data_IF_364742345725
#
_entry.id   IF_364742345725
#
_cell.length_a   1.000
_cell.length_b   1.000
_cell.length_c   1.000
_cell.angle_alpha   90.00
_cell.angle_beta   90.00
_cell.angle_gamma   90.00
#
_symmetry.space_group_name_H-M   'P 1'
#
loop_
_entity.id
_entity.type
_entity.pdbx_description
1 polymer ?
#
# COMPACT_ATOMS: atom_id res chain seq x y z
N UNK A 1 -2.04 -12.89 -39.12
CA UNK A 1 -2.03 -13.96 -40.67
C UNK A 1 -1.26 -14.69 -39.79
N UNK A 2 -2.12 -16.10 -39.88
CA UNK A 2 -1.26 -16.79 -38.88
C UNK A 2 -0.30 -17.68 -40.06
N UNK A 3 1.31 -18.11 -39.79
CA UNK A 3 2.06 -18.23 -40.42
C UNK A 3 1.85 -19.59 -41.15
N UNK A 4 1.92 -19.98 -42.54
CA UNK A 4 1.58 -21.08 -43.22
C UNK A 4 2.10 -22.60 -42.36
N UNK A 5 3.43 -22.33 -42.09
CA UNK A 5 4.34 -23.27 -41.36
C UNK A 5 3.38 -24.06 -39.60
N UNK A 6 2.46 -22.91 -39.14
CA UNK A 6 1.82 -23.24 -37.93
C UNK A 6 1.01 -24.52 -38.34
N UNK A 7 0.24 -23.71 -39.00
CA UNK A 7 -0.87 -24.78 -39.63
C UNK A 7 -0.88 -25.82 -40.41
N UNK A 8 1.00 -25.92 -40.92
CA UNK A 8 1.07 -27.34 -41.62
C UNK A 8 1.56 -28.58 -40.38
N UNK A 9 2.09 -27.67 -39.21
CA UNK A 9 2.48 -28.51 -38.02
C UNK A 9 1.28 -29.02 -37.39
N UNK A 10 0.48 -27.80 -37.31
CA UNK A 10 -1.06 -28.75 -36.55
C UNK A 10 -1.49 -29.41 -37.24
N UNK A 11 -1.83 -28.86 -39.11
CA UNK A 11 -2.51 -30.47 -39.29
C UNK A 11 -1.39 -31.84 -39.61
N UNK A 12 -0.23 -31.41 -39.74
CA UNK A 12 0.13 -32.66 -39.27
C UNK A 12 0.30 -33.56 -38.31
N UNK A 13 0.04 -32.70 -37.33
CA UNK A 13 -0.27 -33.42 -35.79
C UNK A 13 -1.68 -34.31 -35.50
N UNK A 14 -2.47 -33.37 -36.15
CA UNK A 14 -3.90 -34.37 -36.40
C UNK A 14 -3.74 -35.15 -37.45
N UNK A 15 -2.92 -35.41 -38.23
CA UNK A 15 -2.95 -36.66 -38.94
C UNK A 15 -2.51 -37.99 -38.33
N UNK A 16 -0.98 -37.41 -37.82
CA UNK A 16 -0.57 -38.34 -36.66
C UNK A 16 -1.85 -39.28 -35.49
N UNK A 17 -2.24 -38.00 -34.81
CA UNK A 17 -3.43 -38.03 -33.80
C UNK A 17 -4.43 -39.27 -34.89
N UNK A 18 -5.00 -38.68 -35.59
CA UNK A 18 -5.49 -39.60 -36.12
C UNK A 18 -5.32 -41.17 -37.20
N UNK A 19 -4.24 -41.04 -37.18
CA UNK A 19 -3.46 -42.43 -37.51
C UNK A 19 -3.77 -43.07 -35.83
N UNK A 20 -2.57 -42.65 -34.98
CA UNK A 20 -2.70 -43.58 -34.04
C UNK A 20 -4.07 -43.79 -32.96
N UNK A 21 -5.65 -43.08 -33.62
CA UNK A 21 -6.74 -43.53 -32.97
C UNK A 21 -6.96 -44.17 -34.06
N UNK A 22 -6.73 -44.59 -35.10
CA UNK A 22 -7.06 -45.88 -36.36
C UNK A 22 -6.61 -46.65 -35.97
N UNK A 23 -5.34 -46.59 -35.78
CA UNK A 23 -3.98 -47.83 -35.22
C UNK A 23 -4.91 -48.39 -34.18
N UNK A 24 -5.13 -47.46 -33.15
CA UNK A 24 -5.38 -48.53 -31.77
C UNK A 24 -7.35 -49.18 -31.83
N UNK A 25 -8.15 -47.94 -32.72
CA UNK A 25 -9.31 -48.96 -33.18
C UNK A 25 -8.58 -50.16 -33.89
N UNK A 26 -8.07 -50.37 -34.84
CA UNK A 26 -7.88 -51.54 -35.76
C UNK A 26 -7.11 -52.89 -34.28
N UNK A 27 -6.05 -52.24 -33.82
CA UNK A 27 -5.57 -53.41 -32.27
C UNK A 27 -7.59 -54.07 -31.36
N UNK A 28 -8.19 -53.32 -31.45
CA UNK A 28 -9.15 -53.31 -30.81
C UNK A 28 -10.22 -54.45 -31.41
N UNK A 29 -10.33 -54.08 -32.71
CA UNK A 29 -10.89 -54.68 -34.17
C UNK A 29 -10.43 -56.32 -34.33
N UNK A 30 -9.11 -56.22 -34.39
CA UNK A 30 -8.67 -57.66 -35.16
C UNK A 30 -8.09 -58.70 -33.97
N UNK A 31 -8.84 -58.40 -32.81
CA UNK A 31 -8.85 -59.07 -31.73
C UNK A 31 -7.11 -59.79 -30.87
N UNK A 32 -6.42 -59.02 -31.60
CA UNK A 32 -4.81 -59.17 -31.42
C UNK A 32 -4.74 -59.77 -29.77
N UNK A 33 -5.92 -59.05 -29.20
CA UNK A 33 -5.50 -59.14 -28.03
C UNK A 33 -5.45 -59.92 -27.01
N UNK A 34 -6.00 -61.59 -27.44
CA UNK A 34 -6.52 -62.93 -26.89
C UNK A 34 -5.14 -63.34 -26.79
N UNK A 35 -4.29 -63.11 -27.82
CA UNK A 35 -2.47 -63.54 -27.89
C UNK A 35 -1.64 -63.03 -26.72
N UNK A 36 -1.94 -61.80 -26.23
CA UNK A 36 -1.38 -61.01 -25.56
C UNK A 36 -1.57 -60.35 -24.26
N UNK A 37 -1.67 -60.98 -23.27
CA UNK A 37 -2.70 -60.94 -21.81
C UNK A 37 -1.66 -59.72 -21.18
N UNK A 38 -0.39 -60.22 -20.96
CA UNK A 38 0.16 -59.18 -20.24
C UNK A 38 0.44 -57.72 -21.26
N UNK A 39 0.30 -58.11 -22.29
CA UNK A 39 0.49 -56.52 -23.04
C UNK A 39 -1.18 -55.68 -23.01
N UNK A 40 -1.91 -56.39 -22.60
CA UNK A 40 -3.60 -56.23 -22.36
C UNK A 40 -3.79 -54.59 -21.77
N UNK A 41 -2.61 -54.91 -20.42
CA UNK A 41 -2.87 -54.03 -19.30
C UNK A 41 -2.08 -52.96 -19.72
N UNK A 42 -0.84 -53.07 -20.09
CA UNK A 42 -0.17 -51.36 -20.19
C UNK A 42 -0.76 -50.70 -22.34
N UNK A 43 -1.36 -51.27 -23.05
CA UNK A 43 -1.15 -50.56 -24.21
C UNK A 43 -2.51 -49.35 -23.81
N UNK A 44 -3.48 -49.65 -22.97
CA UNK A 44 -4.33 -48.85 -22.91
C UNK A 44 -3.33 -47.06 -21.67
N UNK A 45 -2.43 -47.37 -21.20
CA UNK A 45 -2.02 -46.48 -20.78
C UNK A 45 -0.98 -45.67 -21.11
N UNK A 46 0.00 -46.26 -22.42
CA UNK A 46 1.11 -46.32 -22.94
C UNK A 46 -0.17 -45.00 -24.62
N UNK A 47 -1.63 -45.86 -24.97
CA UNK A 47 -1.59 -44.70 -25.56
C UNK A 47 -2.41 -43.59 -24.90
N UNK A 48 -3.06 -43.60 -23.57
CA UNK A 48 -3.30 -42.69 -23.04
C UNK A 48 -1.93 -41.36 -22.99
N UNK A 49 -0.82 -41.77 -22.57
CA UNK A 49 0.26 -40.89 -22.03
C UNK A 49 0.50 -40.26 -23.30
N UNK A 50 0.49 -41.10 -24.72
CA UNK A 50 0.99 -40.81 -25.93
C UNK A 50 -0.17 -39.57 -26.56
N UNK A 51 -1.22 -39.60 -26.35
CA UNK A 51 -2.01 -38.91 -26.59
C UNK A 51 -2.13 -37.65 -25.79
N UNK A 52 -1.90 -38.03 -24.07
CA UNK A 52 -1.67 -36.64 -23.68
C UNK A 52 -0.30 -35.45 -24.20
N UNK A 53 0.81 -36.59 -24.14
CA UNK A 53 1.94 -35.93 -24.48
C UNK A 53 1.76 -35.00 -26.28
N UNK A 54 0.96 -35.59 -26.89
CA UNK A 54 0.90 -34.95 -28.27
C UNK A 54 -0.59 -33.63 -27.85
N UNK A 55 -1.51 -33.72 -27.10
CA UNK A 55 -2.48 -32.63 -26.69
C UNK A 55 -1.11 -31.81 -26.23
N UNK A 56 -0.34 -31.98 -25.19
CA UNK A 56 0.17 -31.09 -24.77
C UNK A 56 1.12 -30.44 -25.94
N UNK A 57 1.83 -30.93 -26.72
CA UNK A 57 3.06 -30.53 -27.86
C UNK A 57 2.00 -29.36 -28.51
N UNK A 58 0.84 -30.01 -29.01
CA UNK A 58 -0.22 -29.00 -29.93
C UNK A 58 -0.60 -28.03 -29.19
N UNK A 59 -0.92 -28.14 -27.81
CA UNK A 59 -1.31 -27.09 -26.71
C UNK A 59 -0.56 -25.73 -26.73
N UNK A 60 1.08 -26.30 -26.65
CA UNK A 60 2.17 -25.30 -26.72
C UNK A 60 2.25 -24.06 -27.78
N UNK A 61 2.35 -25.29 -29.26
CA UNK A 61 2.54 -24.62 -30.36
C UNK A 61 1.47 -23.19 -30.32
N UNK A 62 0.34 -23.83 -29.97
CA UNK A 62 -1.20 -22.92 -30.04
C UNK A 62 -0.44 -21.67 -29.39
N UNK A 63 -0.81 -21.96 -28.12
CA UNK A 63 -0.59 -20.80 -26.91
C UNK A 63 0.62 -20.16 -27.39
N UNK A 64 1.90 -20.55 -27.60
CA UNK A 64 2.88 -20.00 -27.77
C UNK A 64 2.73 -18.86 -28.58
N UNK A 65 2.42 -19.54 -29.73
CA UNK A 65 1.71 -18.30 -30.88
C UNK A 65 1.02 -17.10 -30.77
N UNK A 66 -0.04 -17.39 -30.05
CA UNK A 66 -1.12 -16.50 -29.48
C UNK A 66 0.16 -14.96 -28.20
N UNK A 67 0.31 -16.03 -27.22
CA UNK A 67 1.30 -15.19 -26.90
C UNK A 67 2.53 -14.09 -27.19
N UNK A 68 2.85 -14.77 -28.38
CA UNK A 68 3.79 -13.96 -29.11
C UNK A 68 3.50 -12.85 -30.19
N UNK A 69 2.48 -13.23 -30.65
CA UNK A 69 1.07 -12.10 -31.03
C UNK A 69 1.11 -11.06 -30.59
N UNK A 70 0.31 -11.24 -29.20
CA UNK A 70 0.10 -10.42 -27.92
C UNK A 70 1.54 -9.53 -27.53
N UNK A 71 2.27 -9.80 -27.51
CA UNK A 71 3.94 -9.74 -27.27
C UNK A 71 4.49 -8.42 -28.44
N UNK A 72 4.15 -9.20 -29.71
CA UNK A 72 4.36 -8.18 -30.78
C UNK A 72 3.59 -6.92 -31.19
N UNK A 73 2.11 -7.06 -30.75
CA UNK A 73 1.28 -5.83 -30.81
C UNK A 73 1.56 -4.53 -29.59
N UNK A 74 2.54 -5.44 -28.76
CA UNK A 74 3.01 -4.20 -27.43
C UNK A 74 4.29 -3.71 -27.93
N UNK A 75 4.77 -4.20 -28.81
CA UNK A 75 6.28 -4.09 -29.09
C UNK A 75 7.10 -4.13 -28.16
N UNK A 76 6.91 -5.10 -26.99
CA UNK A 76 7.97 -5.81 -25.89
C UNK A 76 8.01 -7.12 -26.29
N UNK A 77 8.79 -7.66 -27.45
CA UNK A 77 8.69 -8.79 -28.22
C UNK A 77 10.16 -9.22 -26.98
N UNK A 78 10.74 -8.73 -26.17
CA UNK A 78 12.43 -8.52 -26.16
C UNK A 78 11.42 -9.59 -24.64
N UNK A 79 10.50 -9.31 -23.71
CA UNK A 79 9.93 -9.99 -22.93
C UNK A 79 9.08 -11.71 -23.48
N UNK A 80 9.14 -11.48 -24.45
CA UNK A 80 8.45 -13.04 -24.71
C UNK A 80 9.44 -14.45 -24.92
N UNK A 81 10.38 -14.29 -24.55
CA UNK A 81 11.42 -15.67 -24.39
C UNK A 81 11.08 -16.50 -22.96
N UNK A 82 10.91 -14.97 -21.80
CA UNK A 82 10.90 -15.52 -20.33
C UNK A 82 9.91 -15.83 -20.47
N UNK A 83 8.46 -15.27 -20.61
CA UNK A 83 6.93 -15.52 -20.61
C UNK A 83 7.17 -17.05 -20.79
N UNK A 84 6.96 -17.42 -22.71
CA UNK A 84 7.53 -18.65 -23.01
C UNK A 84 7.47 -19.64 -22.29
N UNK A 85 9.13 -19.33 -21.63
CA UNK A 85 10.14 -20.15 -20.83
C UNK A 85 9.20 -20.76 -19.36
N UNK A 86 8.65 -20.29 -18.76
CA UNK A 86 7.83 -20.26 -17.87
C UNK A 86 6.75 -21.11 -17.94
N UNK A 87 5.81 -20.20 -19.24
CA UNK A 87 4.81 -21.47 -19.55
C UNK A 87 4.96 -22.31 -20.07
N UNK A 88 5.83 -22.85 -20.93
CA UNK A 88 6.47 -23.96 -20.74
C UNK A 88 6.74 -25.53 -19.86
N UNK A 89 7.24 -24.57 -19.47
CA UNK A 89 7.80 -25.76 -17.93
C UNK A 89 6.02 -25.76 -16.80
N UNK A 90 5.21 -24.89 -16.78
CA UNK A 90 4.14 -24.44 -16.27
C UNK A 90 3.16 -25.70 -16.51
N UNK A 91 3.21 -25.44 -17.96
CA UNK A 91 2.19 -26.51 -19.28
C UNK A 91 2.87 -27.89 -19.27
N UNK A 92 4.07 -28.36 -19.13
CA UNK A 92 4.69 -29.89 -18.81
C UNK A 92 5.20 -29.85 -17.84
N UNK A 93 4.86 -29.26 -16.53
CA UNK A 93 4.93 -29.93 -15.30
C UNK A 93 3.19 -30.49 -15.19
N UNK A 94 1.98 -29.86 -15.21
CA UNK A 94 0.73 -30.09 -15.17
C UNK A 94 0.81 -31.34 -16.23
N UNK A 95 1.16 -31.37 -17.29
CA UNK A 95 0.94 -32.48 -18.32
C UNK A 95 0.93 -33.69 -17.74
N UNK A 96 2.87 -33.51 -16.60
CA UNK A 96 3.00 -34.89 -15.87
C UNK A 96 2.47 -34.73 -14.70
N UNK A 97 1.93 -34.17 -14.15
CA UNK A 97 0.78 -34.27 -12.69
C UNK A 97 -0.20 -35.62 -13.17
N UNK A 98 -0.73 -34.86 -14.85
CA UNK A 98 -1.74 -36.08 -15.38
C UNK A 98 -1.76 -37.47 -16.05
N UNK A 99 -0.18 -37.32 -16.30
CA UNK A 99 0.57 -38.24 -16.99
C UNK A 99 0.55 -39.47 -15.97
N UNK A 100 1.55 -38.86 -14.26
CA UNK A 100 0.81 -39.56 -13.28
C UNK A 100 -0.02 -40.28 -12.71
N UNK A 101 -1.42 -39.33 -13.18
CA UNK A 101 -2.76 -40.06 -12.86
C UNK A 101 -3.36 -40.87 -13.93
N UNK A 102 -2.99 -41.05 -14.98
CA UNK A 102 -2.98 -42.22 -15.76
C UNK A 102 -2.29 -43.50 -15.16
N UNK A 103 -1.14 -43.26 -15.05
CA UNK A 103 -0.10 -44.48 -14.64
C UNK A 103 -0.43 -44.80 -13.37
N UNK A 104 -1.22 -44.47 -12.57
CA UNK A 104 -1.55 -44.45 -10.86
C UNK A 104 -2.80 -45.30 -10.96
N UNK A 105 -3.13 -46.05 -11.02
CA UNK A 105 -4.85 -46.99 -10.35
C UNK A 105 -5.52 -46.20 -9.06
N UNK A 106 -4.84 -46.41 -8.32
CA UNK A 106 -5.23 -45.79 -6.94
C UNK A 106 -5.39 -44.05 -7.05
N UNK A 107 -6.41 -43.18 -7.71
CA UNK A 107 -6.71 -41.92 -7.43
C UNK A 107 -6.76 -41.19 -5.86
N UNK A 108 -7.01 -42.20 -5.49
CA UNK A 108 -7.47 -41.86 -3.85
C UNK A 108 -5.95 -41.41 -2.97
N UNK A 109 -4.77 -41.73 -3.30
CA UNK A 109 -3.30 -41.31 -2.64
C UNK A 109 -2.66 -40.11 -3.48
N UNK A 110 -3.58 -40.35 -5.25
CA UNK A 110 -2.98 -39.05 -6.09
C UNK A 110 -3.69 -37.99 -5.07
N UNK A 111 -5.17 -37.96 -5.43
CA UNK A 111 -5.75 -36.54 -5.30
C UNK A 111 -5.50 -36.40 -3.59
N UNK A 112 -4.56 -36.92 -2.54
CA UNK A 112 -4.55 -36.30 -1.28
C UNK A 112 -3.29 -36.14 -1.57
N UNK A 113 -2.11 -36.57 -2.07
CA UNK A 113 -0.74 -36.14 -2.66
C UNK A 113 -0.90 -34.39 -3.30
N UNK A 114 -1.18 -34.37 -4.48
CA UNK A 114 -2.12 -32.97 -5.23
C UNK A 114 -2.78 -32.38 -3.77
N UNK A 115 -3.97 -32.67 -3.31
CA UNK A 115 -4.12 -31.59 -2.07
C UNK A 115 -3.07 -30.92 -1.32
N UNK A 116 -2.01 -31.98 -0.72
CA UNK A 116 -1.22 -31.28 0.10
C UNK A 116 -0.03 -30.15 -1.25
N UNK A 117 0.25 -30.69 -2.03
CA UNK A 117 1.14 -29.85 -3.02
C UNK A 117 -0.06 -28.61 -3.16
N UNK A 118 -1.15 -28.62 -3.35
CA UNK A 118 -1.72 -27.59 -3.84
C UNK A 118 -1.96 -26.48 -2.40
N UNK A 119 -2.27 -26.88 -1.34
CA UNK A 119 -2.08 -26.10 -0.47
C UNK A 119 -0.60 -25.63 0.26
N UNK A 120 0.57 -26.42 0.09
CA UNK A 120 1.99 -25.90 0.20
C UNK A 120 2.19 -24.26 -0.80
N UNK A 121 1.73 -24.85 -2.36
CA UNK A 121 1.38 -23.61 -3.62
C UNK A 121 0.29 -22.69 -2.98
N UNK A 122 -0.23 -22.84 -2.32
CA UNK A 122 -1.61 -21.78 -2.19
C UNK A 122 -0.90 -20.81 -1.09
N UNK A 123 -0.14 -21.48 0.12
CA UNK A 123 0.79 -20.67 1.02
C UNK A 123 1.94 -20.06 -0.01
N UNK A 124 2.79 -20.48 -0.46
CA UNK A 124 3.53 -20.37 -1.24
C UNK A 124 3.20 -18.70 -2.07
N UNK A 125 1.97 -19.16 -2.45
CA UNK A 125 1.25 -17.76 -3.67
C UNK A 125 0.29 -16.60 -2.67
N UNK A 126 0.72 -17.15 -1.45
CA UNK A 126 -0.24 -16.20 -0.72
C UNK A 126 -0.14 -14.42 -0.76
N UNK A 127 1.10 -14.36 -0.81
CA UNK A 127 1.19 -12.59 -0.72
C UNK A 127 0.95 -11.91 -2.33
N UNK A 128 1.36 -12.71 -3.26
CA UNK A 128 1.01 -12.38 -4.61
C UNK A 128 -0.66 -12.35 -4.95
N UNK A 129 -1.05 -13.15 -4.09
CA UNK A 129 -3.16 -13.11 -4.92
C UNK A 129 -3.25 -11.93 -3.36
N UNK A 130 -2.79 -11.62 -2.43
CA UNK A 130 -3.04 -10.46 -1.70
C UNK A 130 -3.12 -9.48 -2.03
N UNK A 131 -1.71 -9.45 -3.00
CA UNK A 131 -1.81 -7.97 -3.70
C UNK A 131 -2.59 -8.24 -4.88
N UNK A 132 -2.89 -9.31 -5.71
CA UNK A 132 -3.91 -8.55 -6.57
C UNK A 132 -5.14 -8.42 -6.11
N UNK A 133 -5.31 -9.23 -4.99
CA UNK A 133 -6.90 -8.96 -4.15
C UNK A 133 -6.97 -7.32 -3.90
N UNK A 134 -5.76 -6.59 -3.15
CA UNK A 134 -5.61 -5.21 -3.05
C UNK A 134 -5.56 -4.51 -4.39
N UNK A 135 -5.23 -4.60 -5.46
CA UNK A 135 -5.39 -3.92 -6.40
C UNK A 135 -7.25 -3.90 -7.03
N UNK A 136 -7.61 -4.96 -6.98
CA UNK A 136 -9.11 -5.13 -6.89
C UNK A 136 -10.14 -4.26 -6.07
N UNK A 137 -9.49 -4.46 -5.04
CA UNK A 137 -10.01 -3.45 -3.65
C UNK A 137 -9.66 -1.68 -4.18
N UNK A 138 -8.79 -1.64 -4.78
CA UNK A 138 -8.32 0.35 -5.00
C UNK A 138 -9.21 0.45 -6.27
N UNK A 139 -9.64 -0.45 -7.30
CA UNK A 139 -10.34 -0.50 -8.61
C UNK A 139 -11.31 0.14 -8.04
N UNK A 140 -12.40 -1.06 -6.96
CA UNK A 140 -13.42 -1.21 -7.14
C UNK A 140 -14.00 -0.05 -6.30
N UNK A 141 -12.99 -0.07 -4.48
CA UNK A 141 -13.52 0.64 -3.77
C UNK A 141 -13.29 2.43 -3.96
N UNK A 142 -11.98 2.59 -4.54
CA UNK A 142 -11.81 4.02 -4.99
C UNK A 142 -11.20 4.57 -3.30
N UNK A 143 -10.75 3.92 -2.92
CA UNK A 143 -10.00 4.80 -1.35
C UNK A 143 -9.68 5.56 -1.69
N UNK A 144 -8.60 5.51 -2.34
CA UNK A 144 -7.49 6.83 -3.26
C UNK A 144 -7.57 7.04 -4.80
N UNK A 145 -7.11 8.10 -5.79
CA UNK A 145 -6.62 7.46 -6.83
C UNK A 145 -5.11 8.41 -7.50
N UNK A 146 -5.16 8.41 -8.61
CA UNK A 146 -3.83 8.62 -9.25
C UNK A 146 -4.04 10.84 -8.69
N UNK A 147 -2.59 10.95 -7.93
CA UNK A 147 -2.59 12.43 -7.58
C UNK A 147 -3.29 12.53 -6.30
N UNK A 148 -3.59 11.44 -5.29
CA UNK A 148 -4.04 11.35 -3.76
C UNK A 148 -3.19 11.84 -3.50
N UNK A 149 -3.22 12.67 -2.31
CA UNK A 149 -1.98 12.61 -1.30
C UNK A 149 -2.57 11.33 0.04
N UNK A 150 -1.47 10.42 0.41
CA UNK A 150 -2.31 9.51 0.95
C UNK A 150 -1.04 9.36 2.11
N UNK A 151 -1.63 8.80 3.57
CA UNK A 151 -0.56 8.11 4.18
C UNK A 151 -0.95 7.05 4.53
N UNK A 152 0.05 5.93 4.29
CA UNK A 152 -0.49 4.66 5.04
C UNK A 152 0.40 4.61 6.28
N UNK A 153 -0.88 3.82 7.40
CA UNK A 153 0.36 3.71 8.55
C UNK A 153 1.20 3.00 8.80
N UNK A 154 2.08 3.37 9.47
CA UNK A 154 3.78 2.40 10.04
C UNK A 154 4.25 2.53 8.65
N UNK A 155 3.98 3.36 7.39
CA UNK A 155 4.95 3.08 5.87
C UNK A 155 5.24 4.41 5.77
N UNK A 156 4.38 5.21 5.75
CA UNK A 156 5.02 6.57 5.31
C UNK A 156 3.43 7.19 4.34
N UNK A 157 3.84 8.78 3.94
CA UNK A 157 2.79 9.52 2.87
C UNK A 157 3.47 9.85 1.57
N UNK A 158 2.54 9.93 0.93
CA UNK A 158 2.94 10.67 -0.10
C UNK A 158 2.35 10.58 -1.53
N UNK A 159 2.54 11.16 -2.17
CA UNK A 159 1.20 11.59 -3.51
C UNK A 159 1.54 10.44 -4.54
N UNK A 160 -0.01 9.67 -4.72
CA UNK A 160 0.15 8.37 -5.36
C UNK A 160 0.46 8.95 -7.12
N UNK A 161 1.08 8.44 -7.61
CA UNK A 161 1.54 9.09 -9.43
C UNK A 161 1.05 7.47 -10.24
N UNK A 162 1.12 6.52 -9.24
CA UNK A 162 1.19 5.12 -10.24
C UNK A 162 0.06 4.62 -9.44
N UNK A 163 -0.74 3.15 -10.04
CA UNK A 163 -0.74 2.21 -9.28
C UNK A 163 -0.65 0.87 -10.34
N UNK A 164 -0.33 -0.23 -9.95
CA UNK A 164 -0.20 -1.54 -10.97
C UNK A 164 -0.68 -2.42 -10.38
N UNK A 165 -0.73 -3.56 -10.68
CA UNK A 165 -1.25 -4.99 -10.38
C UNK A 165 -0.97 -5.30 -9.04
N UNK A 166 0.46 -5.41 -9.22
CA UNK A 166 1.30 -5.60 -7.79
C UNK A 166 1.47 -4.69 -6.63
N UNK A 167 1.77 -3.21 -6.93
CA UNK A 167 2.28 -1.86 -6.24
C UNK A 167 1.37 -0.91 -6.77
N UNK A 168 1.62 -0.20 -5.10
CA UNK A 168 1.10 1.27 -5.52
C UNK A 168 2.34 1.86 -5.44
N UNK A 169 3.02 3.43 -6.11
CA UNK A 169 3.87 4.20 -6.28
C UNK A 169 3.55 5.15 -5.68
N UNK A 170 3.94 5.73 -4.62
CA UNK A 170 4.18 6.98 -4.20
C UNK A 170 5.20 7.73 -4.23
N UNK A 171 5.11 9.09 -4.43
CA UNK A 171 6.35 10.31 -4.69
C UNK A 171 6.21 10.91 -3.00
N UNK A 172 7.41 10.10 -2.19
CA UNK A 172 7.82 10.62 -0.74
C UNK A 172 7.45 11.67 -0.38
N UNK A 173 6.54 12.18 0.83
CA UNK A 173 6.48 13.37 1.26
C UNK A 173 6.89 13.02 3.27
N UNK A 174 7.76 13.75 3.14
CA UNK A 174 7.89 13.88 4.98
C UNK A 174 8.03 15.65 4.89
N UNK A 175 7.02 16.28 5.61
CA UNK A 175 6.49 17.45 5.68
C UNK A 175 6.72 18.14 3.97
N UNK A 176 7.60 17.75 3.60
CA UNK A 176 7.84 18.67 1.81
C UNK A 176 8.21 17.20 1.25
N UNK A 177 7.96 17.14 -0.48
CA UNK A 177 8.16 16.45 -1.35
C UNK A 177 9.98 16.06 -0.92
N UNK A 178 10.19 14.66 -1.19
CA UNK A 178 11.68 14.48 -0.77
C UNK A 178 12.29 13.70 -2.36
N UNK A 179 11.37 13.64 -3.23
CA UNK A 179 12.20 13.37 -4.84
C UNK A 179 12.51 11.58 -4.53
N UNK A 180 11.94 10.97 -3.55
CA UNK A 180 11.91 9.47 -3.37
C UNK A 180 10.85 9.09 -3.66
N UNK A 181 10.76 7.74 -4.32
CA UNK A 181 9.29 6.41 -4.45
C UNK A 181 9.41 5.93 -3.30
N UNK A 182 8.21 5.74 -2.93
CA UNK A 182 7.78 4.54 -1.94
C UNK A 182 7.34 3.68 -2.99
N UNK A 183 7.57 2.60 -3.34
CA UNK A 183 6.67 1.05 -4.09
C UNK A 183 6.06 0.13 -2.58
N UNK A 184 4.97 0.39 -2.55
CA UNK A 184 4.44 -0.53 -1.62
C UNK A 184 3.35 -1.74 -2.20
N UNK A 185 3.47 -2.87 -1.72
CA UNK A 185 2.60 -3.96 -2.19
C UNK A 185 0.98 -3.73 -1.72
N UNK A 186 0.22 -3.75 -3.18
CA UNK A 186 -1.28 -3.13 -2.75
C UNK A 186 -1.48 -4.03 -2.05
N UNK A 187 -1.00 -5.06 -1.34
CA UNK A 187 -1.90 -6.11 -0.16
C UNK A 187 -1.75 -5.34 0.95
N UNK A 188 -0.90 -4.31 1.52
CA UNK A 188 -1.13 -3.15 2.40
C UNK A 188 -2.52 -2.45 2.44
N UNK A 189 -3.15 -2.20 1.87
CA UNK A 189 -4.32 -1.46 1.61
C UNK A 189 -5.62 -2.40 2.06
N UNK A 190 -4.84 -3.56 2.16
CA UNK A 190 -6.21 -4.63 2.75
C UNK A 190 -5.83 -4.68 4.55
N UNK A 191 -4.54 -4.50 4.86
CA UNK A 191 -4.17 -4.62 5.96
C UNK A 191 -3.88 -3.17 7.39
N UNK A 192 -3.92 -2.28 6.22
CA UNK A 192 -3.22 -0.80 6.99
C UNK A 192 -4.63 -0.01 7.18
N UNK A 193 -4.51 0.78 7.74
CA UNK A 193 -5.57 2.01 7.92
C UNK A 193 -4.67 3.03 6.38
N UNK A 194 -5.97 3.62 5.90
CA UNK A 194 -5.42 4.60 5.12
C UNK A 194 -5.92 5.83 5.10
N UNK A 195 -5.13 7.00 5.12
CA UNK A 195 -5.31 8.30 5.76
C UNK A 195 -5.31 9.08 4.11
N UNK A 196 -6.43 9.77 3.56
CA UNK A 196 -6.56 10.05 2.16
C UNK A 196 -6.81 12.18 2.62
N UNK A 197 -5.69 12.58 2.24
CA UNK A 197 -5.79 13.66 2.65
C UNK A 197 -6.38 15.17 1.71
N UNK A 198 -6.67 14.13 0.40
CA UNK A 198 -7.19 14.97 -1.28
C UNK A 198 -8.45 14.10 -1.35
N UNK A 199 -9.18 13.64 -0.47
CA UNK A 199 -10.81 12.62 -1.36
C UNK A 199 -11.65 13.70 -1.09
N UNK A 200 -12.32 14.48 -1.96
CA UNK A 200 -13.11 15.08 -1.76
C UNK A 200 -12.47 16.67 -2.09
N UNK A 201 -11.64 17.00 -1.05
CA UNK A 201 -11.20 18.05 -1.37
C UNK A 201 -9.78 18.43 -1.10
N UNK A 202 -8.72 18.98 -1.17
CA UNK A 202 -7.35 19.45 -1.53
C UNK A 202 -7.29 19.96 -0.21
N UNK A 203 -8.28 20.73 0.55
CA UNK A 203 -8.01 21.67 1.88
C UNK A 203 -8.06 20.95 3.02
N UNK A 204 -7.22 20.72 4.01
CA UNK A 204 -7.61 20.04 5.33
C UNK A 204 -6.91 21.11 6.29
N UNK A 205 -7.34 20.90 7.40
CA UNK A 205 -7.42 21.53 9.31
C UNK A 205 -5.89 21.25 8.92
N UNK A 206 -4.74 22.40 9.56
CA UNK A 206 -3.65 22.32 10.36
C UNK A 206 -3.59 23.39 11.22
N UNK A 207 -2.70 22.95 12.02
CA UNK A 207 -2.67 24.28 13.13
C UNK A 207 -1.05 24.63 13.05
N UNK A 208 -1.25 26.29 14.07
CA UNK A 208 0.47 26.07 14.38
C UNK A 208 0.25 26.23 16.05
N UNK A 209 1.38 26.01 16.51
CA UNK A 209 1.53 26.35 18.26
C UNK A 209 2.03 26.96 18.76
N UNK A 210 1.86 28.37 19.46
CA UNK A 210 2.95 29.12 20.09
C UNK A 210 3.03 29.20 21.51
N UNK A 211 4.01 28.94 22.27
CA UNK A 211 3.44 29.13 23.79
C UNK A 211 4.54 30.52 24.41
N UNK A 212 3.28 31.18 25.17
CA UNK A 212 4.25 32.45 25.55
C UNK A 212 3.86 32.59 26.81
N UNK A 213 4.49 33.12 27.77
CA UNK A 213 4.69 33.05 29.21
C UNK A 213 3.66 33.09 30.15
N UNK A 214 3.54 32.75 31.28
CA UNK A 214 2.18 33.13 31.89
C UNK A 214 2.52 34.70 32.36
N UNK A 215 3.31 35.57 32.09
CA UNK A 215 3.25 36.77 32.63
C UNK A 215 3.07 37.83 31.39
N UNK A 216 3.29 37.36 29.97
CA UNK A 216 3.06 37.69 28.81
C UNK A 216 1.43 38.70 29.25
N UNK A 217 1.31 39.54 27.84
CA UNK A 217 -0.50 39.82 28.09
C UNK A 217 -1.03 39.16 27.08
N UNK A 218 -1.67 38.03 27.62
CA UNK A 218 -2.70 36.88 27.05
C UNK A 218 -3.60 37.59 25.67
N UNK A 219 -4.70 38.30 26.24
CA UNK A 219 -5.30 39.28 25.30
C UNK A 219 -4.53 39.58 24.17
N UNK A 220 -3.06 40.49 24.45
CA UNK A 220 -2.39 41.16 23.26
C UNK A 220 -2.06 39.50 22.37
N UNK A 221 -1.08 38.73 23.18
CA UNK A 221 -0.68 37.36 22.34
C UNK A 221 -1.64 37.05 21.20
N UNK A 222 -3.02 36.93 21.66
CA UNK A 222 -3.81 36.47 21.43
C UNK A 222 -4.90 36.71 19.56
N UNK A 223 -4.55 38.11 20.52
CA UNK A 223 -4.56 39.29 19.30
C UNK A 223 -3.71 38.67 17.51
N UNK A 224 -2.44 39.45 18.30
CA UNK A 224 -1.11 39.00 17.66
C UNK A 224 -1.39 37.70 16.94
N UNK A 225 -1.51 36.30 17.29
CA UNK A 225 -1.68 35.52 16.68
C UNK A 225 -2.57 34.70 16.11
N UNK A 226 -3.86 35.36 16.26
CA UNK A 226 -4.72 35.53 15.25
C UNK A 226 -4.88 36.33 14.19
N UNK A 227 -3.78 37.77 14.17
CA UNK A 227 -3.75 38.32 13.01
C UNK A 227 -2.66 37.79 12.22
N UNK A 228 -1.48 37.92 12.69
CA UNK A 228 -0.57 36.29 11.88
C UNK A 228 -1.38 35.93 11.00
N UNK A 229 -2.09 35.11 11.17
CA UNK A 229 -2.62 33.75 10.88
C UNK A 229 -3.73 34.17 9.82
N UNK A 230 -4.79 35.09 9.90
CA UNK A 230 -5.75 35.72 9.19
C UNK A 230 -5.22 36.58 7.94
N UNK A 231 -3.61 36.87 8.24
CA UNK A 231 -3.08 38.13 7.30
C UNK A 231 -2.79 37.06 6.32
N UNK A 232 -2.61 35.57 6.62
CA UNK A 232 -1.90 34.56 5.47
C UNK A 232 -2.76 33.83 4.81
N UNK A 233 -4.12 33.10 5.84
CA UNK A 233 -5.13 31.95 5.15
C UNK A 233 -6.35 32.59 5.30
N UNK A 234 -6.59 34.14 5.54
CA UNK A 234 -8.21 34.46 5.54
C UNK A 234 -8.91 34.94 4.80
N UNK A 235 -8.34 35.15 3.42
CA UNK A 235 -9.33 35.51 2.40
C UNK A 235 -9.34 33.91 1.76
N UNK A 236 -8.13 33.18 1.83
CA UNK A 236 -8.48 31.73 1.05
C UNK A 236 -9.55 30.94 2.23
N UNK A 237 -9.57 31.14 3.20
CA UNK A 237 -10.60 30.57 4.39
C UNK A 237 -12.06 31.38 4.39
N UNK A 238 -12.05 32.51 4.03
CA UNK A 238 -13.88 32.87 3.62
C UNK A 238 -14.26 32.66 2.34
N UNK A 239 -13.27 32.46 0.95
CA UNK A 239 -13.80 32.01 -0.46
C UNK A 239 -14.15 30.83 0.10
N UNK A 240 -13.33 29.58 0.54
CA UNK A 240 -13.90 28.14 0.55
C UNK A 240 -15.27 27.92 1.51
N UNK A 241 -14.89 28.84 2.62
CA UNK A 241 -16.57 29.20 3.41
C UNK A 241 -17.48 29.19 2.69
N UNK A 242 -17.81 30.73 1.59
CA UNK A 242 -18.71 30.60 0.59
C UNK A 242 -18.85 29.29 0.24
N UNK A 243 -18.00 29.08 -0.86
CA UNK A 243 -18.08 27.71 -1.35
C UNK A 243 -18.69 26.37 -1.13
N UNK A 244 -18.82 26.70 0.07
CA UNK A 244 -19.43 24.92 0.97
C UNK A 244 -20.10 25.46 1.97
N UNK A 245 -20.97 26.93 1.95
CA UNK A 245 -22.54 26.94 1.89
C UNK A 245 -23.47 27.19 1.11
N UNK A 246 -22.76 26.75 0.07
CA UNK A 246 -23.46 27.08 -1.50
C UNK A 246 -23.70 25.11 -1.73
N UNK A 247 -22.77 24.58 -1.42
CA UNK A 247 -22.87 23.24 -2.09
C UNK A 247 -23.44 22.34 -0.49
N UNK A 248 -24.56 21.27 -1.31
CA UNK A 248 -25.13 20.33 -0.48
C UNK A 248 -24.34 19.32 0.05
N UNK A 249 -24.64 19.79 1.32
CA UNK A 249 -23.66 19.32 2.63
C UNK A 249 -23.58 17.63 2.20
N UNK A 250 -22.35 16.73 2.05
CA UNK A 250 -22.35 15.06 1.88
C UNK A 250 -21.69 14.77 2.77
N UNK A 251 -20.49 15.48 3.66
CA UNK A 251 -19.67 15.20 4.38
C UNK A 251 -19.16 15.66 5.58
N UNK A 252 -20.00 16.78 6.63
CA UNK A 252 -19.51 16.93 7.54
C UNK A 252 -20.21 18.11 8.22
N UNK A 253 -20.82 17.15 9.42
CA UNK A 253 -21.74 17.79 10.23
C UNK A 253 -20.47 18.64 11.29
N UNK A 254 -19.34 19.44 10.62
CA UNK A 254 -18.39 20.29 10.96
C UNK A 254 -19.22 21.92 10.37
N UNK A 255 -18.93 22.30 11.40
CA UNK A 255 -19.46 24.15 11.29
C UNK A 255 -18.45 24.60 10.40
N UNK A 256 -18.96 24.90 9.64
CA UNK A 256 -17.89 26.06 8.78
C UNK A 256 -17.59 27.29 8.74
N UNK A 257 -16.20 27.54 9.10
CA UNK A 257 -15.47 28.91 9.78
C UNK A 257 -14.95 29.27 8.50
N UNK A 258 -15.06 30.86 8.77
CA UNK A 258 -14.34 31.68 7.31
C UNK A 258 -13.39 32.61 8.09
N UNK A 259 -12.61 31.89 8.94
CA UNK A 259 -11.82 32.49 9.87
C UNK A 259 -10.79 31.56 10.96
N UNK A 260 -9.20 31.51 11.00
CA UNK A 260 -8.78 30.74 11.76
C UNK A 260 -9.27 30.95 13.53
N UNK A 261 -8.96 29.86 13.91
CA UNK A 261 -10.09 29.58 15.02
C UNK A 261 -8.56 29.04 16.14
N UNK A 262 -8.72 30.24 17.42
CA UNK A 262 -7.75 29.85 18.33
C UNK A 262 -8.05 28.80 19.79
N UNK A 263 -7.44 27.79 19.91
CA UNK A 263 -7.69 27.35 21.43
C UNK A 263 -6.48 27.47 22.54
N UNK A 264 -6.79 27.72 23.40
CA UNK A 264 -5.67 27.93 24.38
C UNK A 264 -5.52 26.15 25.35
N UNK A 265 -4.48 26.78 25.54
CA UNK A 265 -4.09 25.21 26.40
C UNK A 265 -2.99 25.36 28.05
N UNK A 266 -2.32 25.17 28.74
CA UNK A 266 -1.99 25.65 29.70
C UNK A 266 -0.94 24.50 29.43
N UNK A 267 -0.03 25.02 29.93
CA UNK A 267 1.47 23.94 29.69
C UNK A 267 2.54 24.14 31.10
N UNK A 268 3.28 23.42 31.72
CA UNK A 268 4.08 23.65 32.42
C UNK A 268 4.86 25.10 32.52
N UNK A 269 5.42 25.43 30.86
CA UNK A 269 6.47 26.58 30.41
C UNK A 269 5.36 28.11 30.49
N UNK A 270 4.25 27.54 30.18
CA UNK A 270 3.47 28.92 29.53
C UNK A 270 2.02 28.52 28.78
N UNK A 271 1.57 29.27 28.50
CA UNK A 271 0.09 29.52 27.83
C UNK A 271 0.28 29.08 26.21
N UNK A 272 -0.45 27.53 25.90
CA UNK A 272 0.39 27.48 24.57
C UNK A 272 -1.27 28.08 24.00
N UNK A 273 -1.14 28.61 22.35
CA UNK A 273 -2.21 29.09 21.78
C UNK A 273 -2.18 28.39 20.50
N UNK A 274 -2.80 27.63 20.26
CA UNK A 274 -3.36 26.73 19.09
C UNK A 274 -4.21 27.40 18.12
N UNK A 275 -3.68 27.68 17.21
CA UNK A 275 -4.68 28.27 16.11
C UNK A 275 -4.54 26.73 14.80
N UNK A 276 -6.58 27.09 14.32
CA UNK A 276 -6.01 25.93 13.40
C UNK A 276 -7.24 27.20 12.34
N UNK A 277 -6.33 26.14 11.17
CA UNK A 277 -6.54 26.82 9.97
C UNK A 277 -7.15 25.90 8.51
N UNK A 278 -7.51 26.50 7.12
CA UNK A 278 -7.62 25.53 6.28
C UNK A 278 -6.22 25.97 5.30
N UNK A 279 -5.82 24.93 5.15
CA UNK A 279 -4.59 24.94 4.01
C UNK A 279 -4.70 23.94 2.89
N UNK A 280 -4.24 24.43 1.61
CA UNK A 280 -3.85 23.37 0.37
C UNK A 280 -2.74 22.26 0.91
N UNK A 281 -3.34 21.11 0.93
CA UNK A 281 -2.22 19.86 1.48
C UNK A 281 -1.19 19.62 1.03
N UNK A 282 -0.77 20.43 -0.48
CA UNK A 282 0.12 20.17 -0.95
C UNK A 282 1.25 21.55 -0.75
N UNK A 283 0.68 23.05 0.10
CA UNK A 283 1.46 23.87 0.32
C UNK A 283 1.23 23.75 1.93
N UNK A 284 0.91 22.72 2.77
CA UNK A 284 1.18 23.25 4.20
C UNK A 284 2.30 23.50 4.63
N UNK A 285 3.60 23.05 4.26
CA UNK A 285 4.87 23.64 4.75
C UNK A 285 5.04 25.00 4.64
N UNK A 286 4.93 25.60 3.56
CA UNK A 286 5.22 26.66 3.14
C UNK A 286 4.28 27.66 4.62
N UNK A 287 3.44 27.58 3.90
CA UNK A 287 1.69 27.96 4.35
C UNK A 287 2.42 27.92 6.50
N UNK A 288 2.16 26.82 6.53
CA UNK A 288 2.97 26.86 8.07
C UNK A 288 4.25 28.07 8.67
N UNK A 289 4.88 27.86 7.78
CA UNK A 289 6.59 28.35 7.79
C UNK A 289 6.37 29.94 7.88
N UNK A 290 5.35 30.75 6.99
CA UNK A 290 4.94 31.76 6.82
C UNK A 290 4.17 32.28 8.06
N UNK A 291 3.16 31.75 8.53
CA UNK A 291 2.66 31.99 9.51
C UNK A 291 3.51 32.69 11.05
N UNK A 292 3.94 31.80 11.05
CA UNK A 292 5.19 31.17 12.03
C UNK A 292 5.81 32.34 11.98
N UNK A 293 6.94 32.72 10.80
CA UNK A 293 7.11 33.99 10.71
C UNK A 293 6.33 34.73 11.06
N UNK A 294 5.25 35.39 10.41
CA UNK A 294 4.35 36.29 11.26
C UNK A 294 4.23 36.81 12.47
N UNK A 295 3.84 35.75 12.95
CA UNK A 295 4.14 35.85 14.72
C UNK A 295 5.21 36.25 15.30
N UNK A 296 6.08 35.53 14.98
CA UNK A 296 7.40 35.73 15.25
C UNK A 296 7.60 37.20 15.44
N UNK A 297 7.53 37.96 14.35
CA UNK A 297 8.15 39.27 13.56
C UNK A 297 6.83 40.18 14.37
N UNK A 298 5.67 39.86 14.28
CA UNK A 298 4.79 40.63 15.49
C UNK A 298 4.90 40.64 17.21
N UNK A 299 5.44 39.31 17.72
CA UNK A 299 5.45 39.73 18.76
C UNK A 299 7.06 40.16 19.24
N UNK A 300 7.86 40.06 18.08
CA UNK A 300 9.22 40.72 18.52
C UNK A 300 9.18 42.20 18.66
N UNK A 301 7.73 42.79 17.99
CA UNK A 301 7.69 44.34 18.49
C UNK A 301 6.82 44.60 19.41
N UNK A 302 6.70 43.37 20.63
CA UNK A 302 5.86 43.74 21.36
C UNK A 302 7.39 43.91 22.76
N UNK A 303 7.01 44.48 23.72
CA UNK A 303 7.63 43.84 24.63
C UNK A 303 7.11 43.64 26.20
N UNK A 304 5.72 43.43 25.86
CA UNK A 304 4.70 42.56 26.74
C UNK A 304 4.36 41.33 26.56
N UNK A 305 5.04 40.77 25.62
CA UNK A 305 4.38 39.49 25.26
C UNK A 305 5.93 38.85 24.70
N UNK A 306 5.94 37.33 25.54
CA UNK A 306 7.43 36.96 25.32
C UNK A 306 6.82 35.31 25.18
N UNK A 307 7.50 34.99 23.89
CA UNK A 307 7.44 32.97 23.68
C UNK A 307 8.44 32.74 24.89
N UNK A 308 7.42 31.58 25.82
CA UNK A 308 7.69 30.66 26.63
C UNK A 308 9.02 29.79 26.00
N UNK A 309 10.22 29.40 27.10
CA UNK A 309 11.13 28.34 27.19
C UNK A 309 11.28 28.14 28.63
N UNK A 310 12.00 26.65 27.78
CA UNK A 310 12.04 26.35 29.76
C UNK A 310 13.01 26.79 30.51
N UNK A 311 12.01 27.18 31.67
CA UNK A 311 12.87 28.35 32.93
C UNK A 311 12.77 26.80 33.60
N UNK A 312 14.10 27.27 34.34
CA UNK A 312 14.67 26.39 35.57
C UNK A 312 14.51 27.57 37.02
N UNK A 313 13.79 27.37 37.63
CA UNK A 313 13.99 28.55 38.88
C UNK A 313 14.45 27.75 39.97
N UNK A 314 15.67 28.18 40.25
CA UNK A 314 16.32 27.28 41.42
C UNK A 314 16.22 28.59 42.77
N UNK A 315 15.45 27.67 43.93
CA UNK A 315 14.92 28.25 45.11
C UNK A 315 16.15 27.63 45.79
N UNK A 316 16.94 28.43 46.15
CA UNK A 316 18.11 28.23 47.44
C UNK A 316 17.71 28.92 48.95
N UNK A 317 17.30 27.73 49.28
CA UNK A 317 17.36 27.94 51.20
C UNK A 317 18.31 28.37 51.89
N UNK A 318 18.44 28.99 52.36
CA UNK A 318 19.82 29.23 53.30
C UNK A 318 19.53 28.00 54.33
N UNK A 319 20.38 26.91 54.54
CA UNK A 319 20.42 26.43 55.86
C UNK A 319 20.32 27.42 57.20
N UNK A 320 19.36 27.44 57.64
CA UNK A 320 19.42 28.33 58.93
C UNK A 320 20.54 27.18 59.89
N UNK A 321 21.48 28.18 60.13
CA UNK A 321 22.55 27.70 60.90
C UNK A 321 22.55 27.56 62.18
N UNK A 322 21.65 26.18 62.23
CA UNK A 322 21.59 26.00 63.77
C UNK A 322 22.02 26.48 64.70
N UNK A 323 21.30 26.77 65.36
CA UNK A 323 22.40 27.31 67.13
C UNK A 323 22.48 26.10 67.83
N UNK A 324 23.85 26.16 68.03
CA UNK A 324 24.31 24.91 68.48
C UNK A 324 23.70 25.37 69.98
N UNK A 325 23.34 24.36 69.90
CA UNK A 325 22.53 23.76 71.40
C UNK A 325 24.05 23.68 72.51
N UNK A 326 24.05 24.47 73.69
CA UNK A 326 24.70 24.56 74.61
C UNK A 326 24.52 23.15 75.53
N UNK A 327 26.30 22.43 75.85
CA UNK A 327 26.41 21.27 76.03
C UNK A 327 25.86 21.36 77.60
N UNK A 328 24.89 20.44 77.59
CA UNK A 328 24.52 19.65 79.02
C UNK A 328 25.86 19.61 80.05
N UNK A 329 26.10 20.09 80.90
CA UNK A 329 26.77 18.97 81.46
C UNK A 329 26.60 17.93 82.00
N UNK A 330 27.05 16.94 82.08
CA UNK A 330 26.72 15.80 83.30
C UNK A 330 26.74 15.85 84.73
N UNK A 331 25.60 15.36 85.38
CA UNK A 331 25.81 15.31 87.00
C UNK A 331 27.04 15.08 87.39
N UNK A 332 27.32 15.57 88.43
CA UNK A 332 28.49 14.89 89.57
C UNK A 332 27.86 14.38 90.25
N UNK A 333 28.77 12.73 90.63
CA UNK A 333 28.78 11.72 91.71
C UNK A 333 28.75 12.46 92.79
N UNK A 334 27.82 11.86 93.99
CA UNK A 334 27.95 11.56 95.10
C UNK A 334 27.34 10.43 95.48
#
# INVERSE_FOLDING_TARGET
MIDRKVLFRGKFLIKVLALLAILYYLCIKLKIYQYLHLLELYINEIVLTATLILGTLIFLDISLELIREFFEKRGELRDYPIFASVFKYVTWFVAGLIGISILYHDIGSLLMSLGIIGAALTFALQRPIMNFAGWINIVITRPFKINDRIHIKNIGMGDVYKIDTMHIYLREVVGEPTGRTLIIPNAYVLTNAITNYTKGSPYIWDNVKVVVTYESNFEKAKRLVLEACEEVVGDLMKELAEIWRNKPRPFTSAKVYDRPILRVNFLERGIELKVRYLVNTFEWAEVKTEILNRIIEKIRREKDVEIAYPHLEVIYRPKEKGTSKEHLKPPSPT
#
